data_IF_236624897989
#
_entry.id   IF_236624897989
#
_cell.length_a   1.000
_cell.length_b   1.000
_cell.length_c   1.000
_cell.angle_alpha   90.00
_cell.angle_beta   90.00
_cell.angle_gamma   90.00
#
_symmetry.space_group_name_H-M   'P 1'
#
loop_
_entity.id
_entity.type
_entity.pdbx_description
1 polymer ?
#
# COMPACT_ATOMS: atom_id res chain seq x y z
N UNK A 1 -37.09 21.21 -7.54
CA UNK A 1 -37.79 20.79 -6.51
C UNK A 1 -37.20 19.18 -6.53
N UNK A 2 -38.06 18.25 -7.32
CA UNK A 2 -37.60 17.00 -7.29
C UNK A 2 -36.19 16.23 -7.22
N UNK A 3 -35.02 17.06 -7.02
CA UNK A 3 -33.61 16.69 -7.25
C UNK A 3 -32.91 17.35 -5.97
N UNK A 4 -33.51 18.34 -5.61
CA UNK A 4 -33.20 18.51 -4.30
C UNK A 4 -33.97 17.82 -3.28
N UNK A 5 -35.08 17.04 -3.08
CA UNK A 5 -34.89 16.12 -2.61
C UNK A 5 -34.19 14.78 -2.38
N UNK A 6 -33.67 14.38 -3.30
CA UNK A 6 -33.11 13.54 -3.37
C UNK A 6 -31.64 13.53 -3.06
N UNK A 7 -31.18 14.94 -2.99
CA UNK A 7 -29.92 15.78 -2.30
C UNK A 7 -29.98 15.69 -0.93
N UNK A 8 -31.13 15.91 -0.81
CA UNK A 8 -31.60 16.32 1.28
C UNK A 8 -31.89 14.51 1.62
N UNK A 9 -32.38 13.85 0.94
CA UNK A 9 -32.36 12.04 1.16
C UNK A 9 -30.93 11.65 1.56
N UNK A 10 -30.23 11.92 0.46
CA UNK A 10 -28.86 11.21 1.00
C UNK A 10 -28.08 11.77 2.00
N UNK A 11 -28.05 13.29 2.50
CA UNK A 11 -27.42 13.90 3.43
C UNK A 11 -28.41 13.36 4.90
N UNK A 12 -29.48 12.73 5.06
CA UNK A 12 -29.83 12.50 6.15
C UNK A 12 -29.63 11.09 6.47
N UNK A 13 -28.78 10.29 5.95
CA UNK A 13 -28.03 9.22 5.73
C UNK A 13 -27.22 9.10 6.89
N UNK A 14 -26.20 10.01 6.57
CA UNK A 14 -24.89 10.24 7.55
C UNK A 14 -25.30 11.00 9.13
N UNK A 15 -26.58 11.56 9.27
CA UNK A 15 -26.72 12.19 10.81
C UNK A 15 -27.05 11.26 11.95
N UNK A 16 -27.32 9.59 11.18
CA UNK A 16 -27.60 8.64 12.25
C UNK A 16 -26.21 8.45 12.96
N UNK A 17 -25.43 9.02 13.72
CA UNK A 17 -24.63 8.83 14.68
C UNK A 17 -25.30 9.05 15.92
N UNK A 18 -26.12 8.02 15.99
CA UNK A 18 -26.95 7.81 17.58
C UNK A 18 -25.15 6.95 17.91
N UNK A 19 -25.48 7.11 19.48
CA UNK A 19 -24.17 6.69 20.29
C UNK A 19 -24.39 5.48 20.84
N UNK A 20 -24.15 4.58 19.46
CA UNK A 20 -24.16 3.43 19.33
C UNK A 20 -22.61 3.01 19.87
N UNK A 21 -22.80 1.24 20.64
CA UNK A 21 -21.23 0.71 20.46
C UNK A 21 -20.53 1.06 19.59
N UNK A 22 -19.08 1.70 20.12
CA UNK A 22 -18.33 1.46 19.01
C UNK A 22 -18.13 -0.01 18.05
N UNK A 23 -18.05 0.07 16.72
CA UNK A 23 -18.30 -1.04 16.06
C UNK A 23 -17.17 -1.96 17.05
N UNK A 24 -17.31 -3.18 16.75
CA UNK A 24 -16.07 -4.33 17.63
C UNK A 24 -15.15 -3.74 15.80
N UNK A 25 -13.99 -3.56 16.52
CA UNK A 25 -12.76 -3.85 15.79
C UNK A 25 -12.71 -4.39 14.58
N UNK A 26 -12.32 -4.15 13.27
CA UNK A 26 -11.82 -4.92 12.43
C UNK A 26 -10.94 -6.21 12.88
N UNK A 27 -11.51 -7.11 12.31
CA UNK A 27 -10.79 -8.65 12.63
C UNK A 27 -9.87 -8.67 11.71
N UNK A 28 -8.42 -9.42 12.33
CA UNK A 28 -7.14 -9.25 11.10
C UNK A 28 -7.53 -9.52 9.47
N UNK A 29 -8.28 -10.75 10.21
CA UNK A 29 -8.55 -11.21 8.45
C UNK A 29 -9.70 -9.52 7.70
N UNK A 30 -10.44 -9.23 7.90
CA UNK A 30 -10.87 -8.17 7.62
C UNK A 30 -10.12 -7.11 7.21
N UNK A 31 -8.88 -6.69 7.97
CA UNK A 31 -7.55 -5.89 7.61
C UNK A 31 -6.73 -6.45 6.28
N UNK A 32 -6.64 -7.60 6.67
CA UNK A 32 -5.72 -8.26 5.33
C UNK A 32 -6.42 -8.10 3.94
N UNK A 33 -7.66 -8.44 4.03
CA UNK A 33 -8.66 -8.38 3.02
C UNK A 33 -8.64 -6.55 2.31
N UNK A 34 -8.66 -5.21 3.57
CA UNK A 34 -8.66 -4.27 3.26
C UNK A 34 -7.01 -4.00 2.38
N UNK A 35 -6.18 -4.81 2.86
CA UNK A 35 -5.17 -4.38 2.64
C UNK A 35 -4.69 -4.67 0.93
N UNK A 36 -4.95 -5.91 0.69
CA UNK A 36 -5.21 -7.02 -0.76
C UNK A 36 -5.71 -5.72 -1.86
N UNK A 37 -7.03 -5.28 -1.56
CA UNK A 37 -8.34 -4.39 -1.78
C UNK A 37 -6.99 -3.14 -2.28
N UNK A 38 -6.70 -2.70 -1.30
CA UNK A 38 -6.29 -1.76 -1.29
C UNK A 38 -4.36 -1.49 -2.60
N UNK A 39 -3.89 -2.72 -2.40
CA UNK A 39 -3.14 -3.13 -3.19
C UNK A 39 -3.65 -3.10 -5.02
N UNK A 40 -4.71 -3.68 -5.11
CA UNK A 40 -5.16 -4.00 -5.88
C UNK A 40 -5.77 -3.02 -7.13
N UNK A 41 -6.23 -2.49 -6.11
CA UNK A 41 -6.82 -0.65 -6.47
C UNK A 41 -5.45 0.69 -7.27
N UNK A 42 -4.54 0.49 -6.21
CA UNK A 42 -3.00 0.94 -6.70
C UNK A 42 -2.40 0.32 -7.47
N UNK A 43 -2.44 -1.09 -8.17
CA UNK A 43 -1.81 -1.48 -9.11
C UNK A 43 -2.39 -0.78 -10.42
N UNK A 44 -4.40 -1.17 -10.35
CA UNK A 44 -4.95 -0.91 -11.12
C UNK A 44 -4.80 0.58 -11.75
N UNK A 45 -4.70 1.97 -10.69
CA UNK A 45 -4.12 3.13 -11.02
C UNK A 45 -2.99 3.14 -11.91
N UNK A 46 -1.75 2.18 -11.70
CA UNK A 46 -0.89 1.63 -12.70
C UNK A 46 -1.34 1.57 -14.17
N UNK A 47 -1.90 0.71 -14.17
CA UNK A 47 -2.64 -0.05 -15.16
C UNK A 47 -2.85 1.43 -16.22
N UNK A 48 -4.16 2.02 -15.56
CA UNK A 48 -5.01 3.01 -16.25
C UNK A 48 -3.88 4.29 -16.45
N UNK A 49 -3.21 4.53 -15.86
CA UNK A 49 -2.15 5.18 -16.29
C UNK A 49 -1.30 5.35 -17.37
N UNK A 50 -0.64 3.92 -17.82
CA UNK A 50 0.10 3.11 -18.41
C UNK A 50 -0.72 2.92 -19.98
N UNK A 51 -2.11 2.91 -19.99
CA UNK A 51 -2.66 2.34 -21.08
C UNK A 51 -3.44 4.02 -21.69
N UNK A 52 -3.66 4.98 -20.77
CA UNK A 52 -3.59 6.73 -20.70
C UNK A 52 -2.36 7.12 -21.86
N UNK A 53 -1.13 6.70 -21.44
CA UNK A 53 0.07 6.95 -21.96
C UNK A 53 0.21 6.23 -23.03
N UNK A 54 0.03 5.40 -23.17
CA UNK A 54 0.14 4.62 -24.88
C UNK A 54 -1.13 5.42 -25.86
N UNK A 55 -2.14 5.89 -25.72
CA UNK A 55 -3.50 6.20 -26.46
C UNK A 55 -2.37 7.71 -26.52
N UNK A 56 -1.60 8.22 -25.91
CA UNK A 56 -1.16 9.78 -26.12
C UNK A 56 -0.37 9.58 -27.33
N UNK A 57 0.34 8.61 -26.87
CA UNK A 57 1.73 7.79 -27.87
C UNK A 57 1.31 7.45 -29.39
N UNK A 58 -0.31 6.97 -29.09
CA UNK A 58 -1.07 6.73 -30.11
C UNK A 58 -1.29 7.99 -31.37
N UNK A 59 -2.34 8.71 -30.63
CA UNK A 59 -2.74 10.03 -31.18
C UNK A 59 -1.78 11.04 -31.47
N UNK A 60 -0.22 11.05 -31.17
CA UNK A 60 1.01 11.91 -31.61
C UNK A 60 1.36 10.67 -32.72
N UNK A 61 1.54 9.53 -32.79
CA UNK A 61 1.38 8.62 -33.90
C UNK A 61 0.77 9.21 -35.11
N UNK A 62 -0.65 8.81 -35.11
CA UNK A 62 -1.53 9.10 -36.17
C UNK A 62 -1.30 10.41 -36.42
N UNK A 63 -1.27 11.59 -35.56
CA UNK A 63 -1.14 12.83 -36.13
C UNK A 63 0.17 13.22 -36.61
N UNK A 64 1.19 12.44 -36.73
CA UNK A 64 2.59 12.49 -37.83
C UNK A 64 2.02 11.88 -39.06
N UNK A 65 1.13 10.96 -39.18
CA UNK A 65 1.20 10.17 -40.29
C UNK A 65 0.10 10.65 -40.86
N UNK A 66 -0.52 11.63 -40.49
CA UNK A 66 -2.04 12.24 -41.50
C UNK A 66 -1.26 13.61 -41.53
N UNK A 67 -0.34 14.22 -40.77
CA UNK A 67 0.62 15.42 -41.54
C UNK A 67 1.62 15.02 -42.49
N UNK A 68 2.64 13.98 -42.63
CA UNK A 68 2.83 13.66 -43.79
C UNK A 68 2.40 13.15 -44.90
N UNK A 69 1.06 13.05 -45.00
CA UNK A 69 0.15 12.60 -45.81
C UNK A 69 -0.51 13.75 -46.84
N UNK A 70 -0.41 14.72 -45.76
CA UNK A 70 -1.05 16.25 -46.22
C UNK A 70 -0.01 16.86 -46.58
N UNK A 71 1.44 16.75 -47.18
CA UNK A 71 2.65 17.23 -47.43
C UNK A 71 3.45 17.95 -46.47
N UNK A 72 2.51 18.07 -44.94
CA UNK A 72 3.17 19.36 -44.40
C UNK A 72 3.90 17.82 -43.18
N UNK A 73 5.42 18.64 -43.14
CA UNK A 73 6.53 17.96 -42.87
C UNK A 73 6.56 18.83 -41.03
N UNK A 74 6.02 18.07 -40.03
CA UNK A 74 5.90 18.52 -38.31
C UNK A 74 6.86 18.48 -37.70
N UNK A 75 8.04 19.44 -37.72
CA UNK A 75 9.21 18.94 -36.59
C UNK A 75 8.95 18.30 -35.01
N UNK A 76 9.04 17.14 -34.87
CA UNK A 76 9.32 16.67 -33.58
C UNK A 76 9.36 17.94 -32.20
N UNK A 77 8.05 17.79 -31.28
CA UNK A 77 8.78 18.21 -30.64
C UNK A 77 9.26 17.75 -29.32
N UNK A 78 10.66 18.57 -28.76
CA UNK A 78 11.60 17.99 -28.09
C UNK A 78 10.60 16.73 -26.86
N UNK A 79 11.55 15.70 -27.63
CA UNK A 79 10.37 14.03 -26.95
C UNK A 79 11.36 14.82 -25.16
N UNK A 80 10.51 15.32 -24.66
CA UNK A 80 10.11 15.67 -22.72
C UNK A 80 9.41 14.85 -22.44
N UNK A 81 8.33 13.60 -23.18
CA UNK A 81 7.59 13.04 -22.86
C UNK A 81 7.91 11.45 -21.94
N UNK A 82 7.62 11.24 -20.70
CA UNK A 82 8.63 10.11 -20.31
C UNK A 82 8.07 9.02 -20.50
N UNK A 83 8.07 7.77 -20.92
CA UNK A 83 8.21 6.34 -21.65
C UNK A 83 7.33 5.80 -21.04
N UNK A 84 6.41 5.22 -21.76
CA UNK A 84 5.38 4.45 -20.89
C UNK A 84 5.57 3.02 -20.51
N UNK A 85 5.77 3.40 -18.93
CA UNK A 85 6.32 1.89 -18.18
C UNK A 85 5.23 0.78 -17.95
N UNK A 86 5.37 -0.31 -18.04
CA UNK A 86 4.34 -1.63 -18.36
C UNK A 86 4.63 -1.62 -16.45
N UNK A 87 3.15 -1.06 -15.65
CA UNK A 87 3.31 -2.09 -14.02
C UNK A 87 3.25 -2.86 -13.68
N UNK A 88 3.83 -4.32 -15.28
CA UNK A 88 3.63 -5.08 -15.04
C UNK A 88 2.10 -6.35 -14.47
N UNK A 89 2.87 -7.96 -13.70
CA UNK A 89 1.97 -8.51 -13.47
C UNK A 89 1.15 -7.94 -11.91
N UNK A 90 0.56 -7.89 -11.55
CA UNK A 90 -0.18 -7.71 -9.74
C UNK A 90 0.49 -8.38 -9.12
N UNK A 91 1.45 -9.10 -8.30
CA UNK A 91 1.90 -9.63 -7.06
C UNK A 91 1.58 -8.64 -6.20
N UNK A 92 0.59 -9.47 -5.45
CA UNK A 92 0.38 -9.18 -3.60
C UNK A 92 1.12 -10.51 -2.44
N UNK A 93 2.05 -9.91 -1.77
CA UNK A 93 2.33 -10.49 -0.54
C UNK A 93 1.50 -9.99 0.31
N UNK A 94 0.98 -10.78 1.25
CA UNK A 94 0.72 -10.16 2.69
C UNK A 94 1.77 -10.11 3.55
N UNK A 95 1.28 -9.00 3.81
CA UNK A 95 2.74 -8.71 5.34
C UNK A 95 2.23 -9.88 6.72
N UNK A 96 3.38 -10.88 7.47
CA UNK A 96 3.12 -11.46 7.79
C UNK A 96 2.68 -10.61 9.27
N UNK A 97 1.54 -11.14 10.07
CA UNK A 97 1.14 -10.81 11.23
C UNK A 97 2.56 -10.29 12.45
N UNK A 98 2.69 -9.31 12.85
CA UNK A 98 3.70 -8.93 13.74
C UNK A 98 3.94 -9.77 14.78
N UNK A 99 3.07 -10.63 15.47
CA UNK A 99 2.93 -11.15 16.58
C UNK A 99 4.11 -12.47 16.52
N UNK A 100 4.55 -12.80 14.93
CA UNK A 100 5.48 -13.89 14.61
C UNK A 100 6.89 -13.22 15.23
N UNK A 101 7.40 -11.93 15.07
CA UNK A 101 8.42 -11.36 14.86
C UNK A 101 8.87 -10.28 16.13
N UNK A 102 9.04 -11.32 17.62
CA UNK A 102 9.63 -11.09 19.08
C UNK A 102 9.47 -11.79 20.15
N UNK A 103 10.23 -12.94 20.03
CA UNK A 103 10.97 -13.61 21.28
C UNK A 103 12.29 -14.79 20.53
N UNK A 104 12.62 -14.29 19.33
CA UNK A 104 13.63 -15.69 19.28
C UNK A 104 15.05 -15.11 19.43
N UNK A 105 15.79 -14.34 20.85
CA UNK A 105 16.45 -14.34 20.87
C UNK A 105 17.83 -14.67 19.93
N UNK A 106 18.75 -14.45 19.52
CA UNK A 106 19.92 -15.14 18.44
C UNK A 106 20.21 -16.51 19.49
N UNK A 107 20.15 -17.88 18.76
CA UNK A 107 20.64 -19.10 19.27
C UNK A 107 21.65 -18.93 20.03
N UNK A 108 22.89 -18.19 19.71
CA UNK A 108 24.16 -17.83 20.02
C UNK A 108 23.73 -17.40 21.91
N UNK A 109 22.79 -16.76 22.19
CA UNK A 109 22.14 -16.64 23.77
C UNK A 109 22.03 -17.63 24.75
N UNK A 110 21.59 -19.31 23.31
CA UNK A 110 21.21 -20.11 24.49
C UNK A 110 22.24 -21.22 25.00
N UNK A 111 23.93 -20.97 23.79
CA UNK A 111 24.71 -21.82 23.80
C UNK A 111 25.81 -21.01 25.10
N UNK A 112 25.63 -19.59 25.29
CA UNK A 112 26.50 -19.24 25.97
C UNK A 112 25.96 -17.80 26.51
N UNK A 113 25.41 -18.03 27.89
CA UNK A 113 24.60 -17.07 28.63
C UNK A 113 25.91 -16.45 29.60
N UNK A 114 25.87 -14.93 29.22
CA UNK A 114 26.61 -14.02 29.50
C UNK A 114 27.11 -13.85 31.40
N UNK A 115 26.80 -14.95 31.99
CA UNK A 115 26.70 -15.00 33.44
C UNK A 115 28.49 -15.67 33.75
N UNK A 116 29.03 -14.90 33.99
CA UNK A 116 30.32 -15.61 34.53
C UNK A 116 29.75 -15.69 36.14
N UNK A 117 30.48 -16.97 36.72
CA UNK A 117 29.81 -16.78 37.79
C UNK A 117 30.90 -16.46 38.95
N UNK A 118 30.82 -15.34 39.13
CA UNK A 118 32.17 -15.27 39.99
C UNK A 118 32.11 -16.42 41.23
N UNK A 119 33.26 -16.74 41.87
CA UNK A 119 33.11 -17.49 43.00
C UNK A 119 32.67 -16.36 43.85
N UNK A 120 31.68 -17.39 45.01
CA UNK A 120 31.01 -17.26 46.35
C UNK A 120 31.97 -16.62 47.26
N UNK A 121 31.69 -15.20 47.89
CA UNK A 121 33.01 -15.40 48.79
C UNK A 121 32.45 -15.65 49.92
N UNK A 122 33.27 -15.47 50.66
CA UNK A 122 33.67 -16.19 51.87
C UNK A 122 32.14 -15.87 53.08
N UNK A 123 31.95 -16.62 53.62
CA UNK A 123 30.53 -17.00 54.70
C UNK A 123 30.67 -15.71 55.62
N UNK A 124 30.50 -14.77 55.98
CA UNK A 124 30.71 -14.25 57.25
C UNK A 124 29.60 -14.72 58.46
N UNK A 125 30.42 -14.62 59.46
CA UNK A 125 30.04 -15.35 61.01
C UNK A 125 28.31 -14.98 61.27
N UNK A 126 27.20 -15.82 61.82
CA UNK A 126 26.35 -15.22 62.27
C UNK A 126 27.05 -14.54 63.52
N UNK A 127 26.09 -13.48 64.35
CA UNK A 127 25.98 -12.69 65.59
C UNK A 127 24.67 -13.19 65.80
N UNK A 128 24.87 -13.33 67.21
CA UNK A 128 23.54 -13.48 68.17
C UNK A 128 22.73 -12.34 68.77
#
# INVERSE_FOLDING_TARGET
MKRSLLCISLLMAFAAHAKLPAPPPPTDEAKAKAAETAARTAWAAKVDAYKLCMSMDKAVSNYFKTAAASGKSVKPAVATAPTCTDPGQFAYVAPKPAEAAGAHSPAATAVSPPSTQAPAGPATPAKK
#
